data_IF_174071609176
#
_entry.id   IF_174071609176
#
_cell.length_a   1.000
_cell.length_b   1.000
_cell.length_c   1.000
_cell.angle_alpha   90.00
_cell.angle_beta   90.00
_cell.angle_gamma   90.00
#
_symmetry.space_group_name_H-M   'P 1'
#
loop_
_entity.id
_entity.type
_entity.pdbx_description
1 polymer ?
#
# COMPACT_ATOMS: atom_id res chain seq x y z
N UNK A 1 -3.42 -13.39 21.08
CA UNK A 1 -4.14 -11.92 21.41
C UNK A 1 -3.00 -11.56 21.55
N UNK A 2 -2.97 -10.33 21.23
CA UNK A 2 -2.21 -9.32 21.21
C UNK A 2 -1.68 -8.79 22.78
N UNK A 3 -0.26 -8.78 22.48
CA UNK A 3 -0.16 -8.04 24.01
C UNK A 3 -0.16 -6.72 24.20
N UNK A 4 -0.42 -6.07 23.35
CA UNK A 4 -1.11 -4.52 23.22
C UNK A 4 -2.50 -4.28 22.75
N UNK A 5 -3.35 -3.78 23.23
CA UNK A 5 -4.97 -3.80 23.04
C UNK A 5 -5.39 -2.31 23.16
N UNK A 6 -6.45 -2.03 22.90
CA UNK A 6 -7.35 -0.68 23.14
C UNK A 6 -8.18 -1.24 24.12
N UNK A 7 -8.00 -0.54 25.15
CA UNK A 7 -9.05 -1.06 26.48
C UNK A 7 -10.35 -1.02 25.58
N UNK A 8 -11.09 -1.66 26.41
CA UNK A 8 -12.73 -2.48 26.03
C UNK A 8 -12.83 -3.45 25.22
N UNK A 9 -11.99 -3.78 24.26
CA UNK A 9 -11.72 -5.33 23.35
C UNK A 9 -11.04 -6.75 24.02
N UNK A 10 -11.93 -7.46 23.92
CA UNK A 10 -11.65 -9.05 24.82
C UNK A 10 -12.16 -10.00 24.05
N UNK A 11 -12.46 -9.73 22.94
CA UNK A 11 -13.01 -10.73 21.91
C UNK A 11 -11.65 -11.47 20.82
N UNK A 12 -11.48 -12.97 21.05
CA UNK A 12 -10.53 -13.48 20.42
C UNK A 12 -10.02 -12.85 18.62
N UNK A 13 -8.98 -12.25 18.40
CA UNK A 13 -8.34 -12.38 17.26
C UNK A 13 -8.58 -13.69 15.89
N UNK A 14 -9.47 -13.56 15.15
CA UNK A 14 -8.97 -14.78 14.13
C UNK A 14 -8.05 -14.60 13.24
N UNK A 15 -7.41 -16.25 13.13
CA UNK A 15 -6.17 -16.07 11.99
C UNK A 15 -7.09 -16.37 10.51
N UNK A 16 -6.77 -15.74 9.50
CA UNK A 16 -7.30 -15.89 8.34
C UNK A 16 -6.58 -15.54 7.23
N UNK A 17 -6.73 -16.13 5.87
CA UNK A 17 -6.07 -16.10 5.18
C UNK A 17 -6.77 -14.56 4.64
N UNK A 18 -5.65 -13.83 3.71
CA UNK A 18 -6.14 -12.58 2.75
C UNK A 18 -6.90 -12.76 1.92
N UNK A 19 -7.02 -13.93 1.03
CA UNK A 19 -8.06 -13.97 0.13
C UNK A 19 -9.35 -15.05 0.95
N UNK A 20 -9.24 -15.00 1.97
CA UNK A 20 -10.76 -15.43 2.84
C UNK A 20 -11.44 -14.17 3.11
N UNK A 21 -10.67 -13.21 3.23
CA UNK A 21 -10.77 -11.66 3.80
C UNK A 21 -11.14 -10.39 2.89
N UNK A 22 -10.62 -10.86 1.52
CA UNK A 22 -10.63 -10.02 0.65
C UNK A 22 -10.22 -10.26 -0.72
N UNK A 23 -10.66 -9.72 -1.44
CA UNK A 23 -10.46 -10.14 -3.22
C UNK A 23 -8.83 -9.11 -3.61
N UNK A 24 -8.06 -10.24 -4.21
CA UNK A 24 -6.89 -9.82 -4.75
C UNK A 24 -6.68 -10.20 -6.42
N UNK A 25 -6.34 -8.81 -7.01
CA UNK A 25 -6.24 -8.53 -8.28
C UNK A 25 -4.87 -7.91 -8.65
N UNK A 26 -4.16 -8.97 -10.03
CA UNK A 26 -3.07 -7.77 -10.50
C UNK A 26 -3.03 -6.89 -11.14
N UNK A 27 -2.04 -6.17 -11.75
CA UNK A 27 -2.26 -5.00 -12.33
C UNK A 27 -2.43 -5.33 -14.10
N UNK A 28 -2.32 -4.54 -15.40
CA UNK A 28 -1.84 -5.06 -16.29
C UNK A 28 0.04 -5.36 -16.12
N UNK A 29 -0.11 -6.12 -16.97
CA UNK A 29 1.13 -7.30 -17.87
C UNK A 29 1.69 -6.93 -18.70
N UNK A 30 0.76 -5.66 -19.64
CA UNK A 30 1.61 -4.86 -20.64
C UNK A 30 2.12 -3.76 -20.22
N UNK A 31 3.35 -3.60 -20.62
CA UNK A 31 3.63 -2.09 -20.88
C UNK A 31 2.90 -0.95 -21.52
N UNK A 32 2.30 0.12 -21.00
CA UNK A 32 1.12 0.56 -21.54
C UNK A 32 1.99 1.66 -22.55
N UNK A 33 0.95 2.12 -23.60
CA UNK A 33 1.67 3.61 -24.46
C UNK A 33 1.59 4.58 -23.29
N UNK A 34 2.67 5.16 -22.97
CA UNK A 34 2.03 6.43 -22.14
C UNK A 34 2.00 7.60 -22.92
N UNK A 35 1.65 8.60 -21.88
CA UNK A 35 1.05 9.90 -22.52
C UNK A 35 1.27 11.09 -21.76
N UNK A 36 1.08 12.12 -22.35
CA UNK A 36 1.52 13.27 -21.04
C UNK A 36 -0.03 14.19 -20.21
N UNK A 37 -0.84 13.37 -20.55
CA UNK A 37 -2.27 13.25 -19.69
C UNK A 37 -3.28 12.14 -19.71
N UNK A 38 -4.09 12.07 -18.93
CA UNK A 38 -5.25 10.58 -18.86
C UNK A 38 -5.20 10.24 -17.56
N UNK A 39 -5.31 9.12 -17.47
CA UNK A 39 -5.29 8.12 -16.58
C UNK A 39 -4.22 8.16 -15.46
N UNK A 40 -3.78 7.74 -14.23
CA UNK A 40 -2.27 8.18 -14.15
C UNK A 40 -2.12 6.90 -13.88
N UNK A 41 -1.14 5.80 -14.03
CA UNK A 41 -0.30 4.77 -13.99
C UNK A 41 0.54 4.69 -13.28
N UNK A 42 0.49 3.65 -12.28
CA UNK A 42 1.06 3.55 -11.01
C UNK A 42 1.86 2.01 -10.77
N UNK A 43 2.83 2.34 -10.25
CA UNK A 43 4.21 0.79 -10.87
C UNK A 43 4.20 1.16 -9.37
N UNK A 44 5.27 0.40 -8.88
CA UNK A 44 6.14 -0.32 -7.72
C UNK A 44 6.52 0.76 -7.46
N UNK A 45 7.60 2.03 -8.34
CA UNK A 45 7.70 2.98 -7.66
C UNK A 45 6.96 4.46 -7.11
N UNK A 46 5.91 4.44 -6.93
CA UNK A 46 4.84 4.95 -6.80
C UNK A 46 3.77 4.70 -5.49
N UNK A 47 4.51 3.46 -5.29
CA UNK A 47 3.64 3.06 -3.76
C UNK A 47 3.62 3.61 -2.61
N UNK A 48 4.74 4.40 -2.42
CA UNK A 48 4.56 5.73 -1.48
C UNK A 48 3.38 6.88 -1.25
N UNK A 49 3.16 7.25 -2.70
CA UNK A 49 2.61 8.48 -2.50
C UNK A 49 1.44 8.17 -3.59
N UNK A 50 1.44 7.40 -4.17
CA UNK A 50 0.03 6.67 -5.04
C UNK A 50 -0.05 8.15 -6.19
N UNK A 51 0.77 8.41 -6.27
CA UNK A 51 0.99 9.51 -7.54
C UNK A 51 2.29 9.38 -8.80
N UNK A 52 2.14 9.82 -10.15
CA UNK A 52 2.78 9.42 -10.73
C UNK A 52 2.73 10.55 -11.99
N UNK A 53 3.90 10.99 -13.04
CA UNK A 53 3.82 11.32 -14.22
C UNK A 53 3.72 10.61 -15.42
N UNK A 54 3.08 9.32 -14.96
CA UNK A 54 2.94 8.57 -16.14
C UNK A 54 1.58 8.51 -16.25
N UNK A 55 0.94 8.87 -17.48
CA UNK A 55 -0.51 8.32 -18.13
C UNK A 55 -0.92 7.62 -19.26
N UNK A 56 -1.86 6.98 -19.44
CA UNK A 56 -2.33 6.50 -20.06
C UNK A 56 -3.87 6.76 -20.68
N UNK A 57 -4.31 6.27 -21.85
CA UNK A 57 -5.10 7.05 -22.72
C UNK A 57 -6.68 6.55 -21.96
N UNK A 58 -7.77 7.54 -21.56
CA UNK A 58 -9.06 6.90 -20.81
C UNK A 58 -9.19 5.42 -21.78
N UNK A 59 -9.35 5.71 -22.94
CA UNK A 59 -9.77 4.70 -23.96
C UNK A 59 -8.78 3.31 -23.74
N UNK A 60 -7.77 3.28 -23.62
CA UNK A 60 -6.82 1.98 -22.92
C UNK A 60 -7.43 1.52 -21.58
N UNK A 61 -7.31 2.71 -20.24
CA UNK A 61 -8.00 2.37 -19.30
C UNK A 61 -9.35 1.59 -19.17
N UNK A 62 -10.25 2.41 -20.03
CA UNK A 62 -12.03 1.18 -20.11
C UNK A 62 -11.61 -0.04 -20.36
N UNK A 63 -10.67 0.00 -21.60
CA UNK A 63 -10.46 -1.45 -22.42
C UNK A 63 -10.02 -2.55 -21.10
N UNK A 64 -8.78 -2.23 -20.34
CA UNK A 64 -8.11 -2.60 -19.90
C UNK A 64 -8.38 -2.91 -18.14
N UNK A 65 -8.89 -2.13 -17.85
CA UNK A 65 -8.67 -2.15 -16.44
C UNK A 65 -10.79 -1.85 -15.81
N UNK A 66 -10.85 -3.26 -15.85
CA UNK A 66 -12.22 -3.74 -15.61
C UNK A 66 -12.75 -3.78 -13.60
N UNK A 67 -11.62 -3.60 -13.26
CA UNK A 67 -11.65 -4.07 -11.97
C UNK A 67 -10.03 -3.02 -11.39
N UNK A 68 -10.61 -2.09 -10.68
CA UNK A 68 -9.63 -1.01 -10.87
C UNK A 68 -9.58 0.41 -9.29
N UNK A 69 -8.85 -0.07 -8.89
CA UNK A 69 -8.14 1.21 -7.69
C UNK A 69 -9.35 1.76 -7.34
N UNK A 70 -10.43 2.11 -6.12
CA UNK A 70 -11.16 2.87 -5.52
C UNK A 70 -10.30 3.15 -4.32
N UNK A 71 -11.25 4.41 -3.75
CA UNK A 71 -11.19 4.86 -2.48
C UNK A 71 -11.44 4.04 -1.54
N UNK A 72 -10.52 3.44 -0.60
CA UNK A 72 -10.79 2.68 0.56
C UNK A 72 -9.63 0.94 0.04
N UNK A 73 -9.41 0.91 -0.87
CA UNK A 73 -8.61 -0.17 -1.59
C UNK A 73 -7.61 -0.12 -1.33
N UNK A 74 -6.58 -0.85 -1.24
CA UNK A 74 -4.84 -1.07 -0.57
C UNK A 74 -4.18 -1.59 -1.85
N UNK A 75 -2.89 -0.94 -2.18
CA UNK A 75 -2.13 -1.37 -2.88
C UNK A 75 -1.04 -1.62 -2.48
N UNK A 76 -0.56 -2.49 -2.86
CA UNK A 76 0.95 -3.56 -2.36
C UNK A 76 1.68 -4.33 -3.18
N UNK A 77 3.24 -3.75 -3.09
CA UNK A 77 3.54 -4.10 -4.05
C UNK A 77 4.40 -5.67 -3.72
N UNK A 78 4.50 -6.18 -5.08
CA UNK A 78 4.59 -7.90 -5.51
C UNK A 78 6.01 -8.02 -6.48
N UNK A 79 6.72 -7.02 -6.48
CA UNK A 79 7.58 -7.21 -8.37
C UNK A 79 8.88 -6.47 -7.15
N UNK A 80 10.34 -6.66 -7.23
CA UNK A 80 11.18 -6.13 -6.86
C UNK A 80 11.08 -5.86 -5.40
N UNK A 81 10.91 -4.43 -4.77
CA UNK A 81 10.27 -4.02 -3.72
C UNK A 81 9.00 -5.55 -3.21
N UNK A 82 8.79 -5.53 -2.04
CA UNK A 82 7.77 -6.72 -1.99
C UNK A 82 7.13 -6.26 -0.31
N UNK A 83 5.44 -6.50 -0.20
CA UNK A 83 5.05 -5.73 0.66
C UNK A 83 5.36 -4.68 1.55
N UNK A 84 5.05 -3.24 0.55
CA UNK A 84 4.74 -2.11 0.40
C UNK A 84 3.89 -2.14 0.37
N UNK A 85 2.61 -1.37 1.11
CA UNK A 85 1.60 -1.54 1.08
C UNK A 85 1.14 0.41 1.04
N UNK A 86 -0.14 1.27 0.35
CA UNK A 86 -0.71 1.98 0.96
C UNK A 86 -2.44 1.92 0.78
N UNK A 87 -2.93 2.74 0.73
CA UNK A 87 -4.51 3.27 0.98
C UNK A 87 -4.83 4.19 0.12
N UNK A 88 -5.65 3.27 -0.78
CA UNK A 88 -6.19 4.52 -1.92
C UNK A 88 -7.43 5.69 -1.36
N UNK A 89 -6.75 6.77 -1.08
CA UNK A 89 -7.68 8.12 -0.59
C UNK A 89 -8.07 8.88 -1.92
N UNK A 90 -7.70 9.14 -2.97
CA UNK A 90 -8.65 9.60 -4.41
C UNK A 90 -10.10 8.53 -4.62
N UNK A 91 -10.50 9.87 -5.40
CA UNK A 91 -11.75 9.38 -5.97
C UNK A 91 -11.76 9.16 -7.94
N UNK A 92 -10.19 9.60 -8.15
CA UNK A 92 -9.33 9.76 -9.11
C UNK A 92 -9.67 8.41 -9.37
N UNK A 93 -9.66 7.67 -11.19
CA UNK A 93 -9.24 6.92 -11.82
C UNK A 93 -7.72 6.57 -11.53
N UNK A 94 -7.69 5.22 -11.51
CA UNK A 94 -5.83 5.16 -11.38
C UNK A 94 -6.04 3.90 -11.84
N UNK A 95 -4.54 3.45 -12.83
CA UNK A 95 -4.03 2.41 -13.43
C UNK A 95 -3.23 1.72 -13.08
N UNK A 96 -2.71 0.56 -12.88
CA UNK A 96 -1.56 0.18 -12.09
C UNK A 96 -1.14 -1.14 -13.08
N UNK A 97 0.18 -1.30 -12.61
CA UNK A 97 1.24 -2.22 -13.00
C UNK A 97 1.26 -3.38 -12.10
N UNK A 98 1.38 -4.55 -13.05
CA UNK A 98 1.67 -6.04 -12.28
C UNK A 98 2.58 -6.57 -11.28
N UNK A 99 3.11 -5.11 -11.01
CA UNK A 99 4.49 -4.67 -9.68
C UNK A 99 3.55 -4.77 -8.87
N UNK A 100 2.38 -4.16 -8.84
CA UNK A 100 1.49 -4.10 -7.23
C UNK A 100 0.26 -5.30 -7.47
N UNK A 101 -0.15 -5.38 -6.41
CA UNK A 101 -1.36 -6.21 -6.14
C UNK A 101 -2.76 -5.38 -5.57
N UNK A 102 -3.48 -5.12 -5.94
CA UNK A 102 -5.16 -4.51 -5.56
C UNK A 102 -5.78 -5.58 -4.61
N UNK A 103 -6.05 -4.57 -3.69
CA UNK A 103 -6.83 -5.78 -2.41
C UNK A 103 -8.16 -4.63 -2.27
N UNK A 104 -9.65 -5.59 -2.13
CA UNK A 104 -10.83 -5.04 -2.59
C UNK A 104 -11.41 -5.93 -0.73
N UNK A 105 -11.83 -5.15 -0.15
CA UNK A 105 -12.49 -6.09 0.85
C UNK A 105 -13.71 -5.58 1.80
N UNK A 106 -14.85 -5.85 1.74
CA UNK A 106 -16.10 -5.17 2.51
C UNK A 106 -15.42 -5.20 4.32
N UNK A 107 -15.14 -6.22 4.52
CA UNK A 107 -14.42 -7.12 6.16
C UNK A 107 -13.16 -6.28 6.80
N UNK A 108 -12.58 -6.02 5.84
CA UNK A 108 -11.20 -5.38 6.24
C UNK A 108 -11.26 -3.66 6.50
N UNK A 109 -11.38 -2.91 7.53
CA UNK A 109 -10.72 -1.38 7.44
C UNK A 109 -9.34 -1.28 6.52
N UNK A 110 -9.44 0.06 5.72
CA UNK A 110 -8.03 -0.37 5.11
C UNK A 110 -6.61 0.13 5.62
N UNK A 111 -6.92 0.66 6.50
CA UNK A 111 -5.86 1.11 7.57
C UNK A 111 -5.77 0.14 8.14
N UNK A 112 -5.90 -0.92 8.44
CA UNK A 112 -6.09 -1.73 9.69
C UNK A 112 -5.52 -3.19 8.19
N UNK A 113 -5.62 -3.18 7.56
CA UNK A 113 -5.37 -3.99 6.55
C UNK A 113 -3.58 -3.64 6.19
N UNK A 114 -3.95 -2.15 6.19
CA UNK A 114 -2.00 -1.59 5.62
C UNK A 114 -1.40 -2.02 6.71
N UNK A 115 -1.60 -1.86 8.12
CA UNK A 115 -0.69 -1.73 9.72
C UNK A 115 -0.78 -3.01 9.81
N UNK A 116 -1.48 -4.57 9.16
CA UNK A 116 -1.27 -5.80 8.76
C UNK A 116 -0.44 -5.93 8.28
N UNK A 117 -0.46 -5.42 6.83
CA UNK A 117 0.99 -5.97 6.05
C UNK A 117 2.23 -5.29 6.39
N UNK A 118 2.52 -4.55 7.23
CA UNK A 118 3.45 -3.93 7.94
C UNK A 118 3.96 -5.11 8.96
N UNK A 119 3.15 -5.66 9.66
CA UNK A 119 3.48 -6.18 10.91
C UNK A 119 4.75 -7.12 11.02
N UNK A 120 5.70 -7.58 11.45
CA UNK A 120 6.57 -8.75 11.26
C UNK A 120 6.07 -10.17 11.19
N UNK A 121 5.33 -10.44 11.70
CA UNK A 121 4.71 -11.63 11.50
C UNK A 121 4.38 -11.95 9.83
N UNK A 122 3.72 -10.49 9.51
CA UNK A 122 2.81 -10.96 7.90
C UNK A 122 4.03 -10.41 6.75
N UNK A 123 5.02 -9.92 7.18
CA UNK A 123 6.54 -9.26 6.85
C UNK A 123 7.29 -10.73 6.44
N UNK A 124 7.05 -11.42 7.55
CA UNK A 124 7.92 -13.06 7.28
C UNK A 124 6.89 -13.51 6.44
N UNK A 125 5.86 -13.94 6.58
CA UNK A 125 4.83 -15.00 5.87
C UNK A 125 4.97 -14.24 4.86
N UNK A 126 4.96 -12.98 4.31
CA UNK A 126 4.66 -12.38 2.60
C UNK A 126 6.58 -13.38 1.99
N UNK A 127 7.38 -12.58 2.87
CA UNK A 127 8.89 -13.13 2.37
C UNK A 127 9.21 -14.98 2.21
N UNK A 128 8.71 -15.56 3.28
CA UNK A 128 8.18 -16.94 3.14
C UNK A 128 8.11 -17.49 1.97
N UNK A 129 7.21 -16.81 1.09
CA UNK A 129 6.36 -16.70 -0.37
C UNK A 129 7.24 -16.49 -1.19
N UNK A 130 8.15 -15.40 -1.32
CA UNK A 130 8.59 -15.00 -2.29
C UNK A 130 9.28 -15.48 -2.88
N UNK A 131 9.55 -15.44 -4.50
CA UNK A 131 10.76 -16.29 -5.18
C UNK A 131 11.71 -15.51 -5.07
N UNK A 132 12.68 -15.82 -4.60
CA UNK A 132 13.47 -15.11 -3.99
C UNK A 132 14.81 -15.86 -5.02
N UNK A 133 15.05 -16.63 -6.18
CA UNK A 133 15.32 -16.75 -7.36
C UNK A 133 15.15 -16.20 -8.59
N UNK A 134 13.88 -15.46 -8.55
CA UNK A 134 13.71 -14.53 -9.89
C UNK A 134 14.30 -13.62 -9.24
N UNK A 135 14.99 -13.12 -10.85
CA UNK A 135 15.06 -11.53 -11.06
C UNK A 135 14.11 -10.60 -11.68
N UNK A 136 14.47 -9.60 -11.52
CA UNK A 136 13.71 -9.30 -10.06
C UNK A 136 12.97 -10.16 -8.91
N UNK A 137 12.99 -10.17 -7.74
CA UNK A 137 12.36 -11.08 -6.57
C UNK A 137 10.86 -10.69 -6.66
N UNK A 138 9.50 -11.85 -6.69
CA UNK A 138 8.49 -11.53 -7.10
C UNK A 138 7.55 -12.54 -5.93
N UNK A 139 6.05 -12.47 -5.22
CA UNK A 139 5.25 -12.82 -4.98
C UNK A 139 3.99 -13.33 -6.21
N UNK A 140 3.81 -14.36 -6.22
CA UNK A 140 2.40 -14.63 -6.83
C UNK A 140 1.20 -14.29 -6.22
N UNK A 141 0.38 -13.67 -6.90
CA UNK A 141 -0.96 -13.19 -6.32
C UNK A 141 -1.54 -14.45 -5.50
N UNK A 142 -1.96 -15.84 -6.19
CA UNK A 142 -2.06 -16.77 -4.85
C UNK A 142 -1.67 -17.06 -3.89
N UNK A 143 -0.30 -17.08 -3.67
CA UNK A 143 0.67 -16.54 -2.34
C UNK A 143 0.40 -15.87 -1.58
N UNK A 144 0.33 -14.75 -2.24
CA UNK A 144 -0.25 -13.34 -1.41
C UNK A 144 -1.03 -13.91 -0.96
N UNK A 145 -2.51 -14.55 -1.43
CA UNK A 145 -4.10 -15.00 -0.31
C UNK A 145 -3.83 -15.95 0.04
N UNK A 146 -2.62 -16.72 0.49
CA UNK A 146 -2.21 -17.72 1.25
C UNK A 146 -1.32 -16.95 2.85
N UNK A 147 -1.44 -15.65 2.57
CA UNK A 147 -0.76 -15.44 3.41
C UNK A 147 -2.16 -15.10 4.93
N UNK A 148 -1.52 -15.76 6.07
CA UNK A 148 -2.79 -15.39 7.16
C UNK A 148 -1.93 -14.24 8.06
N UNK A 149 -3.44 -13.60 8.35
CA UNK A 149 -3.64 -12.14 9.46
C UNK A 149 -4.25 -12.67 10.36
N UNK A 150 -4.17 -12.22 11.84
CA UNK A 150 -4.95 -12.19 12.54
C UNK A 150 -5.75 -11.15 12.46
N UNK A 151 -7.44 -11.36 12.93
CA UNK A 151 -8.73 -9.88 11.99
C UNK A 151 -9.34 -10.03 13.35
N UNK A 152 -9.32 -9.00 14.45
CA UNK A 152 -10.40 -8.44 15.08
C UNK A 152 -11.63 -7.94 14.79
N UNK A 153 -12.53 -7.64 15.74
CA UNK A 153 -13.63 -6.80 15.11
C UNK A 153 -13.59 -6.10 14.51
N UNK A 154 -14.54 -5.52 13.03
CA UNK A 154 -14.43 -4.20 12.50
C UNK A 154 -14.38 -2.71 13.71
N UNK A 155 -15.04 -2.95 14.50
CA UNK A 155 -14.51 -2.17 15.66
C UNK A 155 -13.20 -1.63 16.74
N UNK A 156 -12.41 -2.41 16.61
CA UNK A 156 -11.13 -2.89 16.92
C UNK A 156 -10.24 -2.27 15.73
N UNK A 157 -10.80 -3.34 14.17
CA UNK A 157 -9.81 -2.73 13.26
C UNK A 157 -9.82 -1.48 13.02
N UNK A 158 -10.75 -0.47 13.32
CA UNK A 158 -10.81 0.79 13.23
C UNK A 158 -10.09 1.97 13.65
N UNK A 159 -9.96 1.32 15.15
CA UNK A 159 -9.24 2.05 16.12
C UNK A 159 -8.03 1.51 15.61
N UNK A 160 -7.90 0.59 15.67
CA UNK A 160 -6.29 0.36 15.21
C UNK A 160 -5.71 0.74 13.89
N UNK A 161 -6.47 1.45 12.62
CA UNK A 161 -5.94 1.30 11.61
C UNK A 161 -5.86 2.99 11.61
N UNK A 162 -6.96 3.56 12.69
CA UNK A 162 -7.04 5.04 12.62
C UNK A 162 -5.86 5.69 13.41
N UNK A 163 -4.91 4.80 14.39
CA UNK A 163 -3.75 5.05 15.25
C UNK A 163 -2.14 4.74 14.53
N UNK A 164 -2.54 3.95 13.45
CA UNK A 164 -1.15 4.34 12.50
C UNK A 164 -1.79 4.82 11.62
N UNK A 165 -2.45 5.41 10.75
CA UNK A 165 -3.12 6.56 10.06
C UNK A 165 -2.75 7.63 10.83
N UNK A 166 -3.12 7.73 12.15
CA UNK A 166 -1.96 9.33 12.48
C UNK A 166 -1.02 9.33 12.79
N UNK A 167 -0.34 8.22 13.39
CA UNK A 167 1.43 7.82 13.29
C UNK A 167 1.55 8.26 12.09
N UNK A 168 1.55 7.65 11.42
CA UNK A 168 1.96 8.20 9.39
C UNK A 168 1.99 9.35 9.25
N UNK A 169 0.82 10.05 9.78
CA UNK A 169 0.50 11.63 9.32
C UNK A 169 1.81 12.29 10.24
N UNK A 170 2.08 11.37 11.22
CA UNK A 170 2.94 12.82 12.26
C UNK A 170 4.33 12.59 11.82
N UNK A 171 4.67 11.45 11.18
CA UNK A 171 5.77 11.26 10.70
C UNK A 171 5.91 12.02 9.78
N UNK A 172 5.31 12.04 8.87
CA UNK A 172 5.33 12.97 7.28
C UNK A 172 5.34 14.16 8.05
N UNK A 173 4.47 14.80 8.68
CA UNK A 173 4.80 16.08 8.73
C UNK A 173 6.12 16.50 9.70
N UNK A 174 6.46 15.81 10.52
CA UNK A 174 8.09 15.94 10.94
C UNK A 174 9.37 15.31 10.03
N UNK A 175 8.48 14.59 9.23
CA UNK A 175 9.80 14.60 7.85
C UNK A 175 9.67 15.68 7.06
N UNK A 176 8.78 16.39 6.67
CA UNK A 176 9.04 17.38 6.14
C UNK A 176 9.23 18.78 6.98
N UNK A 177 8.95 19.02 8.30
CA UNK A 177 10.07 19.88 8.81
C UNK A 177 10.87 19.88 9.01
N UNK A 178 11.67 18.52 9.06
CA UNK A 178 13.10 18.13 8.92
C UNK A 178 13.73 18.32 7.95
N UNK A 179 13.29 18.33 6.58
CA UNK A 179 13.58 18.68 5.30
C UNK A 179 13.60 20.67 4.96
N UNK A 180 12.71 20.89 5.25
CA UNK A 180 12.51 22.41 5.55
C UNK A 180 13.89 22.99 6.18
N UNK A 181 13.95 22.19 7.35
CA UNK A 181 14.97 22.95 8.55
C UNK A 181 16.66 22.81 7.83
N UNK A 182 16.70 21.32 6.95
CA UNK A 182 17.76 21.13 6.41
C UNK A 182 18.12 22.35 5.16
N UNK A 183 17.14 22.55 4.45
CA UNK A 183 17.06 23.43 3.37
C UNK A 183 17.42 25.09 3.94
N UNK A 184 16.75 25.55 5.07
CA UNK A 184 17.33 26.96 5.71
C UNK A 184 18.72 26.59 6.19
N UNK A 185 19.28 25.63 6.60
CA UNK A 185 20.50 25.38 7.48
C UNK A 185 21.42 25.45 5.97
N UNK A 186 21.20 24.71 4.53
CA UNK A 186 22.20 25.20 3.93
C UNK A 186 22.40 26.58 3.35
N UNK A 187 20.90 27.18 3.21
CA UNK A 187 20.93 28.45 2.93
C UNK A 187 21.26 29.64 3.39
N UNK A 188 21.34 29.12 4.88
CA UNK A 188 22.63 30.30 6.11
C UNK A 188 23.92 29.65 5.35
N UNK A 189 24.37 28.40 5.55
CA UNK A 189 25.40 28.23 5.23
C UNK A 189 26.01 28.86 3.46
N UNK A 190 25.52 28.72 3.05
CA UNK A 190 25.84 29.57 1.62
C UNK A 190 25.89 31.10 1.65
N UNK A 191 25.23 31.67 2.77
CA UNK A 191 25.23 33.02 3.16
C UNK A 191 26.19 33.46 3.96
N UNK A 192 26.68 32.82 4.94
CA UNK A 192 27.28 33.21 6.00
C UNK A 192 28.82 33.15 5.94
N UNK A 193 28.90 32.09 4.96
CA UNK A 193 30.34 31.68 4.40
C UNK A 193 30.96 32.30 3.21
N UNK A 194 30.28 33.03 2.64
CA UNK A 194 30.83 33.26 0.89
C UNK A 194 31.93 34.29 0.97
#
# INVERSE_FOLDING_TARGET
VPELRFPGFTDDWEERKLNEVSDIYDGTHQTPKYQDDGVMFLSVENIKTLTSNKFISREAFEDEFKIRPQRGDVLMTRIGDIGTANVVETDEDLAYYVSLALFKSEELNPYFLQASIYAPFVQDQIWKRTLHIAFPKKINKNEIGQVPINVPTLAEQTKIGSFFKQLDNTITLHQRKLDLLKEQKKGFLQKMFV
#
